data_IF_518046376581
#
_entry.id   IF_518046376581
#
_cell.length_a   1.000
_cell.length_b   1.000
_cell.length_c   1.000
_cell.angle_alpha   90.00
_cell.angle_beta   90.00
_cell.angle_gamma   90.00
#
_symmetry.space_group_name_H-M   'P 1'
#
loop_
_entity.id
_entity.type
_entity.pdbx_description
1 polymer ?
#
# COMPACT_ATOMS: atom_id res chain seq x y z
N UNK A 1 -13.65 -15.72 9.49
CA UNK A 1 -13.73 -14.77 8.60
C UNK A 1 -12.70 -13.94 9.30
N UNK A 2 -11.52 -13.37 8.44
CA UNK A 2 -10.72 -12.06 9.04
C UNK A 2 -11.36 -10.93 8.51
N UNK A 3 -10.96 -9.76 9.18
CA UNK A 3 -11.70 -8.48 8.94
C UNK A 3 -11.23 -8.10 7.35
N UNK A 4 -12.12 -7.44 6.55
CA UNK A 4 -11.35 -6.55 5.44
C UNK A 4 -11.36 -4.98 5.75
N UNK A 5 -9.93 -4.43 5.11
CA UNK A 5 -10.54 -2.92 5.25
C UNK A 5 -9.35 -2.30 4.31
N UNK A 6 -9.98 -1.46 3.63
CA UNK A 6 -9.78 -0.56 2.22
C UNK A 6 -9.07 0.61 3.00
N UNK A 7 -8.14 1.20 2.54
CA UNK A 7 -7.10 2.00 2.60
C UNK A 7 -7.78 3.35 1.17
N UNK A 8 -8.39 4.82 1.00
CA UNK A 8 -9.04 5.34 0.24
C UNK A 8 -8.12 6.65 0.31
N UNK A 9 -8.26 7.23 -0.28
CA UNK A 9 -7.86 8.39 -0.55
C UNK A 9 -7.22 9.34 -1.67
N UNK A 10 -7.13 10.60 -1.51
CA UNK A 10 -6.32 11.53 -3.02
C UNK A 10 -4.99 10.49 -3.05
N UNK A 11 -4.68 11.16 -4.41
CA UNK A 11 -3.08 9.96 -4.70
C UNK A 11 -2.07 10.68 -3.84
N UNK A 12 -0.82 10.32 -3.12
CA UNK A 12 0.07 10.56 -2.70
C UNK A 12 0.25 11.18 -1.46
N UNK A 13 -1.35 10.94 -0.49
CA UNK A 13 -1.67 11.16 0.47
C UNK A 13 -0.82 10.47 1.99
N UNK A 14 0.05 9.34 1.21
CA UNK A 14 0.71 8.54 2.71
C UNK A 14 0.11 7.16 3.18
N UNK A 15 -0.97 7.03 2.22
CA UNK A 15 -1.70 5.40 2.18
C UNK A 15 -0.57 4.34 2.27
N UNK A 16 0.33 4.59 1.77
CA UNK A 16 1.66 3.42 1.22
C UNK A 16 2.37 3.22 2.72
N UNK A 17 2.17 4.68 3.14
CA UNK A 17 3.38 4.77 4.72
C UNK A 17 3.13 4.35 5.82
N UNK A 18 1.23 4.65 5.72
CA UNK A 18 0.24 4.05 6.88
C UNK A 18 0.36 2.65 7.05
N UNK A 19 0.46 1.74 5.81
CA UNK A 19 0.55 0.70 5.75
C UNK A 19 1.47 0.09 5.51
N UNK A 20 2.76 0.25 5.40
CA UNK A 20 4.03 -0.53 6.01
C UNK A 20 4.21 -0.16 7.26
N UNK A 21 3.84 0.78 8.38
CA UNK A 21 3.99 1.13 9.09
C UNK A 21 3.28 0.02 9.87
N UNK A 22 2.01 0.26 9.79
CA UNK A 22 0.89 -1.39 10.24
C UNK A 22 1.67 -2.91 10.20
N UNK A 23 2.23 -2.72 9.11
CA UNK A 23 2.90 -3.95 8.98
C UNK A 23 3.98 -4.30 9.46
N UNK A 24 4.88 -3.68 9.96
CA UNK A 24 5.97 -3.04 10.79
C UNK A 24 7.33 -4.07 9.39
N UNK A 25 6.69 -4.03 8.43
CA UNK A 25 7.63 -4.73 7.14
C UNK A 25 7.46 -3.41 6.36
N UNK A 26 8.69 -3.39 5.66
CA UNK A 26 8.88 -2.74 4.33
C UNK A 26 8.01 -3.09 3.32
N UNK A 27 7.50 -4.19 3.45
CA UNK A 27 6.70 -4.18 2.26
C UNK A 27 5.77 -3.57 1.80
N UNK A 28 6.39 -2.62 1.43
CA UNK A 28 5.57 -1.56 0.29
C UNK A 28 5.77 -1.89 -0.96
N UNK A 29 4.69 -2.57 -1.74
CA UNK A 29 5.00 -2.96 -3.30
C UNK A 29 4.31 -1.79 -3.98
N UNK A 30 5.10 -0.58 -3.67
CA UNK A 30 5.72 0.24 -4.23
C UNK A 30 6.27 0.06 -5.61
N UNK A 31 5.45 -0.52 -6.46
CA UNK A 31 5.53 -0.55 -7.85
C UNK A 31 5.00 0.98 -8.51
N UNK A 32 6.19 1.76 -8.71
CA UNK A 32 6.42 2.68 -9.14
C UNK A 32 6.90 2.92 -10.46
N UNK A 33 6.01 2.02 -11.30
CA UNK A 33 6.24 2.07 -12.58
C UNK A 33 4.76 0.88 -13.37
N UNK A 34 4.60 2.13 -14.67
CA UNK A 34 3.44 1.88 -14.96
C UNK A 34 4.61 1.00 -16.72
N UNK A 35 3.80 -0.60 -16.51
CA UNK A 35 3.89 -0.79 -17.25
C UNK A 35 5.11 -2.83 -16.63
N UNK A 36 5.20 -2.78 -15.77
CA UNK A 36 5.77 -4.08 -15.11
C UNK A 36 5.27 -5.14 -14.41
N UNK A 37 4.49 -5.88 -14.69
CA UNK A 37 4.60 -7.30 -14.06
C UNK A 37 3.79 -8.38 -15.05
N UNK A 38 4.47 -9.36 -15.37
CA UNK A 38 4.40 -10.47 -15.42
C UNK A 38 3.90 -11.12 -13.85
#
# INVERSE_FOLDING_TARGET
>A
MLPLVALIGRPNVGKSTLFNRLLRQNKSLTHDLPGVTR
#
